data_IF_424879959302
#
_entry.id   IF_424879959302
#
_cell.length_a   1.000
_cell.length_b   1.000
_cell.length_c   1.000
_cell.angle_alpha   90.00
_cell.angle_beta   90.00
_cell.angle_gamma   90.00
#
_symmetry.space_group_name_H-M   'P 1'
#
loop_
_entity.id
_entity.type
_entity.pdbx_description
1 polymer ?
#
# COMPACT_ATOMS: atom_id res chain seq x y z
N UNK A 1 -9.75 -13.37 63.69
CA UNK A 1 -9.28 -13.99 62.59
C UNK A 1 -9.40 -13.03 61.48
N UNK A 2 -8.50 -12.29 60.73
CA UNK A 2 -8.74 -12.01 59.69
C UNK A 2 -7.17 -11.60 58.85
N UNK A 3 -7.23 -12.23 57.48
CA UNK A 3 -6.33 -13.14 56.88
C UNK A 3 -5.82 -11.94 55.97
N UNK A 4 -4.75 -11.33 56.06
CA UNK A 4 -4.47 -10.38 55.26
C UNK A 4 -2.98 -11.08 53.58
N UNK A 5 -3.40 -10.68 52.51
CA UNK A 5 -2.59 -11.26 51.50
C UNK A 5 -1.38 -10.46 51.56
N UNK A 6 -0.68 -10.72 51.53
CA UNK A 6 0.96 -10.15 51.51
C UNK A 6 0.87 -10.49 49.95
N UNK A 7 1.49 -9.12 49.33
CA UNK A 7 1.67 -8.73 47.78
C UNK A 7 3.16 -9.49 47.65
N UNK A 8 3.51 -9.99 46.63
CA UNK A 8 4.65 -11.05 46.24
C UNK A 8 5.01 -10.75 44.42
N UNK A 9 5.90 -9.21 44.93
CA UNK A 9 7.07 -9.01 43.76
C UNK A 9 7.92 -10.04 43.99
N UNK A 10 8.09 -10.43 42.26
CA UNK A 10 8.07 -11.20 41.51
C UNK A 10 8.73 -10.47 40.22
N UNK A 11 10.12 -9.77 40.22
CA UNK A 11 11.23 -9.72 39.15
C UNK A 11 11.82 -10.51 38.02
N UNK A 12 11.02 -11.31 37.24
CA UNK A 12 11.78 -12.31 36.82
C UNK A 12 12.00 -11.82 35.32
N UNK A 13 13.63 -11.94 35.19
CA UNK A 13 14.21 -11.41 33.97
C UNK A 13 13.69 -11.78 32.56
N UNK A 14 13.46 -11.38 31.58
CA UNK A 14 13.72 -11.69 30.16
C UNK A 14 12.96 -12.85 29.34
N UNK A 15 12.11 -12.94 28.35
CA UNK A 15 13.00 -13.32 26.95
C UNK A 15 12.81 -11.85 26.15
N UNK A 16 14.08 -11.81 25.77
CA UNK A 16 14.44 -10.65 24.67
C UNK A 16 14.07 -11.55 23.38
N UNK A 17 12.63 -10.99 23.19
CA UNK A 17 11.56 -11.12 22.12
C UNK A 17 12.77 -10.98 20.56
N UNK A 18 13.05 -12.11 20.25
CA UNK A 18 13.95 -11.76 19.24
C UNK A 18 13.15 -11.64 17.87
N UNK A 19 13.82 -9.62 17.41
CA UNK A 19 13.34 -10.19 16.55
C UNK A 19 13.59 -11.18 15.21
N UNK A 20 12.76 -11.31 14.93
CA UNK A 20 12.57 -12.84 14.08
C UNK A 20 12.45 -11.66 12.84
N UNK A 21 13.46 -11.94 11.64
CA UNK A 21 13.50 -11.41 10.10
C UNK A 21 12.52 -11.66 10.02
N UNK A 22 11.44 -10.39 9.85
CA UNK A 22 10.09 -10.43 9.02
C UNK A 22 10.60 -11.05 7.43
N UNK A 23 10.13 -12.30 7.32
CA UNK A 23 10.02 -12.68 5.97
C UNK A 23 9.64 -11.03 4.83
N UNK A 24 10.13 -10.38 4.73
CA UNK A 24 10.23 -9.11 3.33
C UNK A 24 9.48 -10.39 2.48
N UNK A 25 8.22 -10.77 2.21
CA UNK A 25 7.77 -11.65 0.88
C UNK A 25 7.78 -10.80 0.05
N UNK A 26 9.06 -11.26 -0.38
CA UNK A 26 9.41 -10.63 -2.29
C UNK A 26 8.47 -10.78 -3.13
N UNK A 27 7.44 -9.73 -3.01
CA UNK A 27 6.56 -9.74 -4.61
C UNK A 27 7.34 -9.36 -5.47
N UNK A 28 7.48 -9.24 -7.21
CA UNK A 28 7.74 -9.39 -8.65
C UNK A 28 8.46 -7.53 -8.07
N UNK A 29 8.37 -7.10 -7.26
CA UNK A 29 8.76 -5.49 -6.73
C UNK A 29 10.26 -5.75 -5.68
N UNK A 30 10.68 -6.66 -5.42
CA UNK A 30 11.29 -6.58 -4.34
C UNK A 30 11.33 -6.08 -2.68
N UNK A 31 10.38 -5.31 -2.56
CA UNK A 31 10.01 -4.58 -1.43
C UNK A 31 8.88 -4.53 -1.38
N UNK A 32 7.72 -5.24 -1.10
CA UNK A 32 6.26 -4.96 -0.57
C UNK A 32 6.47 -4.55 0.80
N UNK A 33 5.94 -3.49 1.38
CA UNK A 33 5.82 -3.06 3.14
C UNK A 33 4.71 -4.23 3.48
N UNK A 34 4.86 -3.87 4.89
CA UNK A 34 3.97 -4.77 5.91
C UNK A 34 2.32 -4.75 4.78
N UNK A 35 1.45 -5.93 4.50
CA UNK A 35 0.23 -5.72 4.03
C UNK A 35 -0.78 -4.91 4.66
N UNK A 36 -1.37 -4.06 4.38
CA UNK A 36 -2.69 -3.07 5.16
C UNK A 36 -3.83 -3.79 4.62
N UNK A 37 -4.94 -4.06 5.59
CA UNK A 37 -6.18 -4.58 5.55
C UNK A 37 -7.58 -3.72 5.78
N UNK A 38 -8.22 -3.50 4.45
CA UNK A 38 -9.04 -2.57 4.53
C UNK A 38 -10.68 -3.70 4.75
N UNK A 39 -11.28 -2.84 5.35
CA UNK A 39 -12.81 -3.17 5.04
C UNK A 39 -13.36 -3.27 3.42
N UNK A 40 -14.61 -3.72 3.35
CA UNK A 40 -15.27 -3.15 1.88
C UNK A 40 -15.90 -2.23 1.76
N UNK A 41 -15.73 -1.32 0.75
CA UNK A 41 -15.74 0.01 0.44
C UNK A 41 -14.99 0.96 0.94
N UNK A 42 -13.77 0.68 1.70
CA UNK A 42 -12.86 1.67 2.26
C UNK A 42 -12.19 2.01 1.17
N UNK A 43 -11.80 3.00 0.67
CA UNK A 43 -10.80 3.37 0.20
C UNK A 43 -9.25 3.41 0.66
N UNK A 44 -8.31 3.36 -0.56
CA UNK A 44 -7.24 2.84 -0.61
C UNK A 44 -6.53 4.21 -0.66
N UNK A 45 -6.99 5.35 -2.19
CA UNK A 45 -6.76 6.24 -2.34
C UNK A 45 -7.79 6.89 -3.05
N UNK A 46 -7.74 8.77 -3.11
CA UNK A 46 -8.43 9.09 -3.89
C UNK A 46 -8.15 9.67 -4.86
N UNK A 47 -8.80 10.23 -6.37
CA UNK A 47 -8.28 10.76 -7.48
C UNK A 47 -8.15 12.12 -6.81
N UNK A 48 -6.78 12.89 -7.27
CA UNK A 48 -6.10 14.13 -7.35
C UNK A 48 -4.90 13.71 -5.81
N UNK A 49 -4.99 12.48 -4.99
CA UNK A 49 -4.18 12.23 -4.11
C UNK A 49 -3.04 11.78 -4.68
N UNK A 50 -1.54 12.09 -4.23
CA UNK A 50 -0.45 12.13 -4.66
C UNK A 50 -0.34 10.63 -4.89
N UNK A 51 0.44 10.24 -6.28
CA UNK A 51 1.18 8.90 -6.75
C UNK A 51 2.12 8.44 -6.50
N UNK A 52 2.47 8.04 -4.85
CA UNK A 52 3.72 8.20 -4.71
C UNK A 52 3.96 6.31 -4.17
N UNK A 53 3.29 6.01 -4.57
CA UNK A 53 3.03 4.31 -3.86
C UNK A 53 2.86 3.36 -5.80
N UNK A 54 3.06 1.93 -5.60
CA UNK A 54 2.71 1.07 -5.95
C UNK A 54 1.90 0.47 -5.16
N UNK A 55 1.32 -0.24 -5.47
CA UNK A 55 0.52 -1.14 -4.79
C UNK A 55 -0.21 -2.47 -5.13
N UNK A 56 -0.14 -3.55 -4.62
CA UNK A 56 -0.16 -5.20 -5.05
C UNK A 56 -1.26 -5.81 -4.12
N UNK A 57 -2.14 -6.18 -4.76
CA UNK A 57 -3.28 -7.02 -4.16
C UNK A 57 -2.85 -8.29 -3.69
N UNK A 58 -2.54 -8.44 -2.15
CA UNK A 58 -2.66 -9.66 -1.46
C UNK A 58 -3.44 -10.53 -1.40
N UNK A 59 -4.90 -10.40 -0.87
CA UNK A 59 -6.04 -10.91 -0.93
C UNK A 59 -7.54 -10.10 -1.21
N UNK A 60 -8.36 -10.79 -1.39
CA UNK A 60 -9.22 -9.69 -1.31
C UNK A 60 -9.51 -9.06 -2.94
N UNK A 61 -10.22 -8.23 -3.53
CA UNK A 61 -10.48 -7.58 -4.69
C UNK A 61 -10.35 -5.85 -4.48
N UNK A 62 -9.44 -5.34 -5.40
CA UNK A 62 -9.96 -3.90 -5.68
C UNK A 62 -10.54 -3.31 -6.30
N UNK A 63 -11.58 -2.13 -6.13
CA UNK A 63 -11.79 -1.72 -7.79
C UNK A 63 -11.33 0.20 -7.87
N UNK A 64 -10.94 0.12 -9.22
CA UNK A 64 -11.04 1.82 -9.31
C UNK A 64 -12.09 2.28 -9.83
N UNK A 65 -12.40 3.08 -9.62
CA UNK A 65 -13.74 4.04 -9.29
C UNK A 65 -13.83 5.49 -9.95
N UNK A 66 -14.14 6.44 -10.36
CA UNK A 66 -14.31 8.15 -11.04
C UNK A 66 -15.79 8.26 -10.38
N UNK A 67 -15.88 9.86 -10.02
CA UNK A 67 -17.99 10.40 -9.34
C UNK A 67 -17.38 10.99 -10.71
N UNK A 68 -18.30 11.06 -11.21
CA UNK A 68 -19.01 11.81 -13.14
C UNK A 68 -19.24 12.73 -11.88
N UNK A 69 -19.56 13.83 -12.66
CA UNK A 69 -20.35 15.52 -12.33
C UNK A 69 -21.62 15.31 -12.16
N UNK A 70 -22.48 14.74 -12.24
CA UNK A 70 -23.55 14.28 -12.15
C UNK A 70 -23.65 13.44 -10.53
N UNK A 71 -22.51 13.04 -9.72
CA UNK A 71 -22.54 12.62 -8.96
C UNK A 71 -22.15 10.67 -8.77
N UNK A 72 -22.64 10.20 -9.77
CA UNK A 72 -22.58 8.97 -9.87
C UNK A 72 -21.12 8.48 -9.93
N UNK A 73 -21.24 7.23 -9.16
CA UNK A 73 -19.75 6.63 -9.55
C UNK A 73 -20.19 5.43 -10.19
N UNK A 74 -18.85 5.56 -11.20
CA UNK A 74 -18.38 4.62 -12.50
C UNK A 74 -17.16 3.75 -12.06
N UNK A 75 -17.65 2.66 -11.85
CA UNK A 75 -16.84 1.41 -11.63
C UNK A 75 -15.56 1.45 -13.40
N UNK A 76 -14.51 1.65 -12.99
CA UNK A 76 -12.95 1.47 -14.01
C UNK A 76 -12.60 0.04 -14.51
N UNK A 77 -12.19 -0.54 -13.47
CA UNK A 77 -11.44 -1.80 -13.25
C UNK A 77 -11.25 -2.36 -11.89
N UNK A 78 -11.02 -4.10 -11.83
CA UNK A 78 -10.43 -4.53 -11.15
C UNK A 78 -10.08 -5.44 -10.98
N UNK A 79 -9.34 -5.55 -9.88
CA UNK A 79 -7.47 -5.58 -9.58
C UNK A 79 -7.73 -6.92 -8.08
N UNK A 80 -7.07 -8.02 -8.85
CA UNK A 80 -7.21 -9.69 -8.04
C UNK A 80 -5.79 -9.75 -7.28
N UNK A 81 -5.81 -10.81 -6.53
CA UNK A 81 -4.47 -11.02 -6.01
C UNK A 81 -3.70 -11.27 -6.77
N UNK A 82 -2.48 -10.47 -6.86
CA UNK A 82 -1.62 -10.44 -7.32
C UNK A 82 -1.20 -9.67 -8.39
N UNK A 83 -2.12 -8.93 -8.73
CA UNK A 83 -2.40 -7.65 -9.73
C UNK A 83 -2.13 -6.55 -9.06
N UNK A 84 -0.99 -5.28 -9.15
CA UNK A 84 -0.38 -4.25 -9.14
C UNK A 84 -1.90 -2.99 -9.97
N UNK A 85 -1.33 -2.16 -8.60
CA UNK A 85 -2.38 -0.83 -9.33
C UNK A 85 -1.37 0.58 -8.54
N UNK A 86 -1.89 1.66 -8.92
CA UNK A 86 -1.60 2.89 -8.74
C UNK A 86 -0.29 3.49 -9.56
N UNK A 87 -0.10 3.11 -10.88
CA UNK A 87 1.25 3.36 -11.36
C UNK A 87 0.39 4.43 -12.37
N UNK A 88 0.79 5.39 -11.95
CA UNK A 88 0.41 6.89 -12.53
C UNK A 88 1.08 7.35 -13.32
N UNK A 89 1.46 7.90 -14.82
CA UNK A 89 2.66 8.43 -15.29
C UNK A 89 2.74 10.18 -14.14
N UNK A 90 1.81 11.04 -13.97
CA UNK A 90 1.64 12.14 -13.43
C UNK A 90 1.74 11.96 -12.02
N UNK A 91 2.24 12.83 -10.94
CA UNK A 91 2.23 13.08 -9.70
C UNK A 91 1.37 12.95 -8.87
N UNK A 92 -0.06 12.93 -9.51
CA UNK A 92 -1.60 12.28 -9.00
C UNK A 92 -2.40 11.14 -9.59
N UNK A 93 -3.28 10.65 -8.92
CA UNK A 93 -4.04 9.54 -9.05
C UNK A 93 -4.89 9.89 -10.20
N UNK A 94 -5.04 9.59 -11.11
CA UNK A 94 -6.09 10.01 -12.27
C UNK A 94 -7.63 9.29 -12.02
N UNK A 95 -7.99 8.19 -10.69
CA UNK A 95 -8.46 7.72 -10.38
C UNK A 95 -8.44 7.30 -9.11
N UNK A 96 -10.08 7.35 -8.64
CA UNK A 96 -10.57 6.60 -6.86
C UNK A 96 -10.03 5.04 -7.14
N UNK A 97 -9.55 4.55 -5.59
CA UNK A 97 -9.33 3.08 -5.11
C UNK A 97 -9.90 2.50 -4.44
N UNK A 98 -10.86 2.05 -4.46
CA UNK A 98 -11.56 1.11 -2.65
C UNK A 98 -11.53 -0.05 -3.21
N UNK A 99 -12.03 -1.15 -1.81
CA UNK A 99 -11.52 -2.09 -1.38
C UNK A 99 -13.15 -2.89 -1.89
N UNK A 100 -12.74 -3.76 -3.08
CA UNK A 100 -14.32 -4.24 -3.28
C UNK A 100 -15.38 -5.24 -2.27
N UNK A 101 -14.26 -5.51 -1.72
CA UNK A 101 -14.91 -6.95 -0.38
C UNK A 101 -13.33 -6.55 0.77
N UNK A 102 -13.30 -6.97 1.39
CA UNK A 102 -12.46 -7.51 2.48
C UNK A 102 -10.91 -7.73 1.88
N UNK A 103 -10.18 -6.81 1.57
CA UNK A 103 -9.13 -6.65 0.92
C UNK A 103 -7.64 -6.57 2.06
N UNK A 104 -6.48 -7.21 1.51
CA UNK A 104 -5.40 -6.69 1.87
C UNK A 104 -4.19 -6.64 0.50
N UNK A 105 -3.49 -5.89 0.84
CA UNK A 105 -2.43 -5.15 -0.17
C UNK A 105 -1.24 -4.55 0.64
N UNK A 106 -0.10 -4.88 -0.28
CA UNK A 106 1.01 -4.31 -0.24
C UNK A 106 1.31 -2.82 -0.34
N UNK A 107 2.00 -2.03 -0.58
CA UNK A 107 2.62 -1.04 -1.16
C UNK A 107 4.03 -0.99 -0.87
N UNK A 108 4.94 -0.42 -2.10
CA UNK A 108 6.19 -0.33 -2.43
C UNK A 108 6.51 1.08 -3.03
N UNK A 109 7.60 1.97 -2.19
CA UNK A 109 7.51 3.32 -2.79
C UNK A 109 8.23 3.11 -4.16
N UNK A 110 7.19 4.67 -4.90
CA UNK A 110 8.07 4.58 -6.10
C UNK A 110 8.66 5.82 -6.48
N UNK A 111 9.47 6.35 -5.27
CA UNK A 111 10.28 6.85 -5.55
C UNK A 111 12.11 6.23 -5.71
N UNK A 112 12.15 5.09 -5.77
CA UNK A 112 13.24 3.99 -6.26
C UNK A 112 12.98 3.99 -8.11
N UNK A 113 11.54 4.35 -8.43
CA UNK A 113 11.51 3.85 -9.83
C UNK A 113 11.33 5.25 -10.90
N UNK A 114 11.39 6.38 -10.28
CA UNK A 114 10.98 7.82 -11.51
C UNK A 114 12.12 7.74 -12.04
N UNK A 115 13.17 7.51 -11.51
CA UNK A 115 15.01 8.13 -12.27
C UNK A 115 15.45 7.20 -13.04
N UNK A 116 14.27 6.88 -14.43
CA UNK A 116 14.76 6.41 -15.39
C UNK A 116 14.08 7.26 -16.69
N UNK A 117 14.62 8.25 -16.73
CA UNK A 117 14.22 9.44 -18.64
C UNK A 117 15.12 10.69 -18.21
N UNK A 118 16.13 10.54 -17.55
CA UNK A 118 17.03 12.06 -18.59
C UNK A 118 16.88 11.34 -19.73
N UNK A 119 15.54 12.16 -20.59
CA UNK A 119 15.75 12.43 -21.83
C UNK A 119 16.72 13.26 -21.79
N UNK A 120 18.35 13.20 -22.33
CA UNK A 120 19.53 13.74 -22.63
C UNK A 120 19.40 13.77 -23.86
N UNK A 121 18.53 14.96 -24.34
CA UNK A 121 18.78 15.30 -26.05
C UNK A 121 19.81 16.35 -26.30
N UNK A 122 21.08 15.51 -26.27
CA UNK A 122 22.16 16.51 -26.74
C UNK A 122 21.52 17.89 -27.36
N UNK A 123 21.87 19.12 -27.04
CA UNK A 123 21.73 20.28 -27.83
C UNK A 123 22.68 20.61 -28.68
N UNK A 124 22.31 20.37 -30.20
CA UNK A 124 22.98 20.83 -31.17
C UNK A 124 23.44 19.69 -32.30
N UNK A 125 22.43 19.20 -33.29
CA UNK A 125 23.39 18.48 -34.25
C UNK A 125 23.14 19.83 -35.18
N UNK A 126 23.63 20.38 -36.14
CA UNK A 126 24.06 21.63 -36.90
C UNK A 126 23.86 20.93 -38.14
N UNK A 127 22.77 21.10 -39.38
CA UNK A 127 22.69 20.68 -40.58
C UNK A 127 24.11 20.60 -41.46
#
# INVERSE_FOLDING_TARGET
MHAQAASFTETGRHPTSVLRGQPHRRGPFGIIARPKRLTRNSDIYREDEAAQYLYQVASGAVRAYNILEDGRDQNGAFYLPGDSFGLEAGDSHISSVAAAKDTEFGLGSLANGRNASSLDVPPGTPL
#
